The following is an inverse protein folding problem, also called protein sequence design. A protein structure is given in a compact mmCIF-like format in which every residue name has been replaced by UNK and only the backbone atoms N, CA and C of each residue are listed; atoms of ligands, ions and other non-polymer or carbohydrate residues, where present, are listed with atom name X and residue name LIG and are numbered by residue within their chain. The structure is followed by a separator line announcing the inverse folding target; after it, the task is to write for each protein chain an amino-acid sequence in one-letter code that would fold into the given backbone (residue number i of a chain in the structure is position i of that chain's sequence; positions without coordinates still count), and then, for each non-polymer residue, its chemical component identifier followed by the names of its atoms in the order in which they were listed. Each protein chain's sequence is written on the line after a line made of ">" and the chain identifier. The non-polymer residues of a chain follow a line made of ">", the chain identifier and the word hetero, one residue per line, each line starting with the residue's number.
data_IF_107257714515
#
_entry.id   IF_107257714515
#
_cell.length_a   1.000
_cell.length_b   1.000
_cell.length_c   1.000
_cell.angle_alpha   90.00
_cell.angle_beta   90.00
_cell.angle_gamma   90.00
#
_symmetry.space_group_name_H-M   'P 1'
#
loop_
_entity.id
_entity.type
_entity.pdbx_description
1 polymer ?
#
# COMPACT_ATOMS: atom_id res chain seq x y z
N UNK A 1 2.14 -18.51 15.77
CA UNK A 1 3.30 -18.77 15.08
C UNK A 1 3.28 -18.49 13.24
N UNK A 2 2.25 -19.31 13.06
CA UNK A 2 2.15 -19.30 11.71
C UNK A 2 1.86 -17.28 11.28
N UNK A 3 0.78 -16.94 11.83
CA UNK A 3 0.39 -15.66 11.80
C UNK A 3 1.61 -14.49 11.82
N UNK A 4 2.38 -14.62 13.16
CA UNK A 4 3.64 -13.85 12.92
C UNK A 4 4.90 -14.38 11.77
N UNK A 5 4.99 -15.47 11.16
CA UNK A 5 5.16 -16.11 9.84
C UNK A 5 4.64 -14.44 8.92
N UNK A 6 3.70 -14.81 8.91
CA UNK A 6 3.04 -13.77 8.01
C UNK A 6 3.19 -12.70 7.76
N UNK A 7 2.74 -11.99 8.70
CA UNK A 7 3.46 -11.03 9.26
C UNK A 7 4.68 -10.37 8.97
N UNK A 8 5.80 -11.14 9.26
CA UNK A 8 6.81 -10.69 9.88
C UNK A 8 7.32 -10.72 7.64
N UNK A 9 7.07 -11.69 7.16
CA UNK A 9 7.54 -11.73 6.01
C UNK A 9 7.18 -10.83 5.19
N UNK A 10 5.25 -10.41 5.32
CA UNK A 10 5.03 -9.15 4.56
C UNK A 10 5.67 -7.90 4.94
N UNK A 11 6.10 -7.48 5.95
CA UNK A 11 7.04 -6.47 6.42
C UNK A 11 8.22 -6.50 5.99
N UNK A 12 9.06 -7.44 6.04
CA UNK A 12 10.18 -7.65 5.05
C UNK A 12 9.74 -7.45 3.72
N UNK A 13 9.20 -8.09 3.13
CA UNK A 13 8.69 -7.66 1.66
C UNK A 13 8.54 -6.55 1.34
N UNK A 14 7.17 -6.17 1.84
CA UNK A 14 7.00 -4.40 1.77
C UNK A 14 8.36 -3.63 1.99
N UNK A 15 9.30 -4.03 2.59
CA UNK A 15 10.61 -2.86 2.70
C UNK A 15 11.29 -3.08 1.59
N UNK A 16 11.07 -4.16 0.67
CA UNK A 16 11.38 -3.84 -0.42
C UNK A 16 12.96 -3.56 -0.62
N UNK A 17 13.93 -3.30 -1.95
CA UNK A 17 15.36 -2.92 -1.64
C UNK A 17 16.12 -2.52 -0.55
N UNK A 18 14.94 -1.67 -0.07
CA UNK A 18 15.69 -0.77 1.41
C UNK A 18 16.08 -1.88 2.87
N UNK A 19 15.23 -2.91 2.78
CA UNK A 19 15.26 -3.38 3.53
C UNK A 19 14.70 -3.05 5.19
N UNK A 20 14.84 -3.98 5.84
CA UNK A 20 14.33 -3.80 7.33
C UNK A 20 15.03 -4.42 8.43
N UNK A 21 15.32 -3.33 9.25
CA UNK A 21 15.68 -3.66 10.67
C UNK A 21 15.26 -4.22 11.79
N UNK A 22 15.81 -5.29 12.15
CA UNK A 22 15.12 -6.57 13.26
C UNK A 22 14.36 -5.10 14.22
N UNK A 23 14.37 -4.07 14.76
CA UNK A 23 14.24 -2.99 15.35
C UNK A 23 12.85 -2.46 15.42
N UNK A 24 12.84 -2.60 13.69
CA UNK A 24 11.18 -1.90 13.38
C UNK A 24 10.65 -3.11 12.64
N UNK A 25 11.32 -3.96 12.62
CA UNK A 25 9.84 -5.04 12.56
C UNK A 25 9.10 -5.54 13.84
N UNK A 26 9.90 -5.58 15.03
CA UNK A 26 9.07 -5.93 15.82
C UNK A 26 7.47 -5.10 16.70
N UNK A 27 7.51 -4.08 16.30
CA UNK A 27 6.34 -3.19 16.55
C UNK A 27 5.48 -2.99 15.81
N UNK A 28 5.97 -3.76 14.10
CA UNK A 28 5.04 -4.07 13.10
C UNK A 28 4.30 -4.55 13.08
N UNK A 29 4.35 -5.99 13.75
CA UNK A 29 4.08 -7.21 13.55
C UNK A 29 2.55 -7.32 14.48
N UNK A 30 1.74 -7.63 13.53
CA UNK A 30 0.75 -8.23 14.33
C UNK A 30 -0.01 -10.09 13.91
N UNK A 31 -0.04 -10.64 15.61
CA UNK A 31 -0.10 -10.14 16.99
C UNK A 31 1.25 -9.59 17.42
N UNK A 32 1.16 -8.72 18.43
CA UNK A 32 2.82 -8.24 19.30
C UNK A 32 3.83 -9.61 19.64
N UNK A 33 4.60 -9.97 19.82
CA UNK A 33 5.29 -11.22 19.81
C UNK A 33 5.72 -10.93 21.13
N UNK A 34 5.56 -12.17 21.82
CA UNK A 34 6.38 -12.20 23.14
C UNK A 34 8.03 -12.87 23.03
N UNK A 35 8.49 -12.70 23.85
CA UNK A 35 9.92 -12.51 23.83
C UNK A 35 10.38 -13.80 23.00
N UNK A 36 9.85 -15.16 23.54
CA UNK A 36 10.09 -16.38 23.08
C UNK A 36 9.53 -16.51 21.71
N UNK A 37 8.01 -15.98 21.42
CA UNK A 37 7.94 -15.75 19.76
C UNK A 37 9.09 -15.19 18.95
N UNK A 38 9.94 -13.81 19.82
CA UNK A 38 10.78 -13.43 19.04
C UNK A 38 11.74 -14.13 18.60
N UNK A 39 12.39 -14.85 19.70
CA UNK A 39 13.73 -15.85 19.07
C UNK A 39 13.72 -17.07 18.15
N UNK A 40 12.06 -17.77 18.30
CA UNK A 40 11.20 -18.91 17.73
C UNK A 40 11.35 -18.21 16.05
N UNK A 41 10.80 -16.95 16.14
CA UNK A 41 10.67 -16.37 14.74
C UNK A 41 11.98 -16.05 13.91
N UNK A 42 12.62 -15.52 14.81
CA UNK A 42 14.38 -15.30 14.66
C UNK A 42 14.89 -16.22 13.49
N UNK A 43 14.83 -17.79 14.15
CA UNK A 43 15.19 -19.09 13.96
C UNK A 43 14.58 -19.32 12.38
N UNK A 44 13.15 -19.15 12.21
CA UNK A 44 12.71 -19.22 11.20
C UNK A 44 12.61 -18.16 10.16
N UNK A 45 12.84 -17.01 10.30
CA UNK A 45 13.68 -15.83 9.15
C UNK A 45 14.95 -16.34 8.85
N UNK A 46 15.29 -16.77 10.03
CA UNK A 46 16.89 -16.86 9.55
C UNK A 46 17.35 -18.26 8.40
N UNK A 47 16.55 -19.41 8.60
CA UNK A 47 16.08 -20.51 7.81
C UNK A 47 15.90 -20.66 6.38
N UNK A 48 15.31 -19.01 6.15
CA UNK A 48 14.82 -18.56 4.66
C UNK A 48 15.71 -18.42 3.51
N UNK A 49 15.83 -19.03 2.28
CA UNK A 49 17.01 -19.25 1.35
C UNK A 49 16.89 -17.95 0.55
N UNK A 50 15.64 -17.16 0.77
CA UNK A 50 15.63 -15.14 -0.10
C UNK A 50 16.13 -14.29 0.88
N UNK A 51 16.40 -14.68 2.01
CA UNK A 51 16.75 -13.64 2.85
C UNK A 51 18.38 -13.30 3.36
N UNK A 52 18.70 -12.16 2.79
CA UNK A 52 19.98 -11.70 3.45
C UNK A 52 19.99 -11.04 4.41
N UNK A 53 20.81 -11.11 4.90
CA UNK A 53 20.79 -10.66 6.10
C UNK A 53 22.37 -9.51 5.97
N UNK A 54 22.47 -7.99 6.83
CA UNK A 54 22.86 -7.36 6.56
C UNK A 54 23.27 -6.33 7.69
N UNK A 55 24.36 -6.14 7.80
CA UNK A 55 24.75 -4.92 8.92
C UNK A 55 25.20 -3.42 8.98
N UNK A 56 24.54 -2.30 9.17
CA UNK A 56 24.75 -1.15 8.75
C UNK A 56 26.25 -0.83 8.97
N UNK A 57 27.09 -0.47 7.63
CA UNK A 57 28.23 0.01 7.51
C UNK A 57 29.08 -1.47 6.75
N UNK A 58 28.65 -2.67 6.69
CA UNK A 58 29.20 -3.62 6.10
C UNK A 58 28.36 -3.89 4.93
N UNK A 59 28.99 -3.80 3.73
CA UNK A 59 28.73 -3.86 2.45
C UNK A 59 28.65 -5.51 2.06
N UNK A 60 29.08 -6.39 2.73
CA UNK A 60 28.62 -8.02 2.88
C UNK A 60 27.94 -8.59 3.41
N UNK A 61 27.12 -9.46 3.00
CA UNK A 61 26.17 -10.16 3.46
C UNK A 61 26.52 -10.93 4.51
N UNK A 62 26.01 -11.24 5.34
CA UNK A 62 26.22 -12.24 6.13
C UNK A 62 25.78 -13.32 6.32
N UNK A 63 26.67 -14.86 6.22
CA UNK A 63 26.45 -16.12 6.14
C UNK A 63 25.25 -16.32 6.68
N UNK A 64 23.98 -17.17 7.23
CA UNK A 64 23.11 -17.11 7.94
C UNK A 64 23.74 -18.22 8.66
N UNK A 65 24.66 -18.74 8.93
CA UNK A 65 25.21 -19.88 10.01
C UNK A 65 26.68 -19.00 11.04
N UNK A 66 26.21 -17.60 10.41
CA UNK A 66 27.34 -16.21 11.00
C UNK A 66 27.18 -16.65 12.36
N UNK A 67 28.07 -17.28 13.51
CA UNK A 67 28.27 -16.93 15.33
C UNK A 67 27.18 -15.48 15.45
N UNK A 68 27.61 -14.34 15.00
CA UNK A 68 26.88 -13.39 15.54
C UNK A 68 25.42 -12.68 15.01
N UNK A 69 25.01 -13.95 14.15
CA UNK A 69 23.34 -13.80 14.29
C UNK A 69 22.43 -14.91 14.33
N UNK A 70 23.50 -16.11 15.32
CA UNK A 70 22.68 -17.47 15.93
C UNK A 70 21.75 -17.04 16.96
N UNK A 71 22.35 -15.79 17.90
CA UNK A 71 21.44 -15.89 18.73
C UNK A 71 20.53 -14.19 18.39
N UNK A 72 19.01 -14.53 18.64
CA UNK A 72 18.37 -13.03 18.23
C UNK A 72 19.12 -11.98 19.35
N UNK A 73 19.42 -12.02 20.42
CA UNK A 73 19.57 -10.67 21.29
C UNK A 73 21.15 -10.25 20.34
N UNK A 74 22.36 -10.81 19.80
CA UNK A 74 23.01 -10.60 19.21
C UNK A 74 22.66 -9.98 18.12
N UNK A 75 21.88 -10.62 17.14
CA UNK A 75 21.51 -9.84 15.95
C UNK A 75 20.64 -8.32 16.27
N UNK A 76 19.61 -8.34 17.16
CA UNK A 76 19.18 -7.22 17.55
C UNK A 76 20.46 -6.41 18.42
N UNK A 77 21.05 -6.56 18.64
CA UNK A 77 22.17 -5.17 19.39
C UNK A 77 22.84 -4.96 18.17
N UNK A 78 23.62 -5.70 17.03
CA UNK A 78 23.63 -5.51 15.80
C UNK A 78 23.26 -4.70 14.94
N UNK A 79 22.23 -4.26 15.44
CA UNK A 79 21.13 -3.45 14.25
C UNK A 79 20.84 -4.13 13.10
N UNK A 80 20.67 -5.16 13.04
CA UNK A 80 21.00 -5.96 11.99
C UNK A 80 19.72 -5.86 10.77
N UNK A 81 20.05 -5.92 9.56
CA UNK A 81 18.57 -5.24 8.18
C UNK A 81 18.66 -6.85 7.56
N UNK A 82 16.92 -6.86 7.67
CA UNK A 82 16.91 -8.16 6.64
C UNK A 82 16.51 -7.33 5.17
N UNK A 83 16.96 -7.92 3.95
CA UNK A 83 16.52 -8.08 3.00
C UNK A 83 15.72 -9.00 2.28
N UNK A 84 15.00 -9.03 1.45
CA UNK A 84 14.60 -9.83 0.71
C UNK A 84 15.30 -9.72 -0.54
N UNK A 85 15.54 -11.06 -1.12
CA UNK A 85 16.49 -11.00 -2.38
C UNK A 85 15.79 -10.53 -4.08
N UNK A 86 15.76 -10.11 -4.49
CA UNK A 86 15.38 -9.91 -5.84
C UNK A 86 13.85 -10.65 -6.19
N UNK A 87 14.03 -11.87 -6.33
CA UNK A 87 13.18 -12.89 -6.95
C UNK A 87 11.98 -12.69 -6.11
N UNK A 88 12.46 -12.57 -5.05
CA UNK A 88 11.37 -12.72 -3.82
C UNK A 88 10.44 -11.44 -3.76
N UNK A 89 10.87 -10.34 -4.00
CA UNK A 89 10.37 -9.47 -4.15
C UNK A 89 9.45 -8.98 -5.14
N UNK A 90 10.25 -9.41 -7.01
CA UNK A 90 9.11 -9.57 -7.97
C UNK A 90 8.04 -10.70 -7.51
N UNK A 91 8.15 -11.68 -6.84
CA UNK A 91 7.12 -12.70 -6.58
C UNK A 91 5.94 -12.05 -6.11
N UNK A 92 6.20 -11.02 -5.03
CA UNK A 92 5.72 -10.41 -3.78
C UNK A 92 4.68 -9.38 -4.64
N UNK A 93 5.48 -8.36 -5.70
CA UNK A 93 4.70 -7.59 -6.18
C UNK A 93 3.81 -8.10 -7.56
N UNK A 94 4.07 -9.45 -7.56
CA UNK A 94 3.39 -10.16 -8.56
C UNK A 94 3.70 -10.85 -9.74
N UNK A 95 4.88 -10.31 -9.95
CA UNK A 95 6.29 -11.00 -11.39
C UNK A 95 7.12 -12.16 -10.89
N UNK A 96 6.03 -13.25 -10.97
CA UNK A 96 6.90 -14.52 -11.11
C UNK A 96 7.83 -14.89 -12.19
N UNK A 97 7.21 -14.73 -13.35
CA UNK A 97 7.95 -14.93 -14.36
C UNK A 97 9.12 -13.60 -15.19
N UNK A 98 9.50 -12.88 -13.62
CA UNK A 98 10.41 -11.99 -13.96
C UNK A 98 11.07 -11.95 -15.28
N UNK A 99 12.03 -13.31 -15.78
CA UNK A 99 12.59 -13.63 -17.04
C UNK A 99 12.08 -13.36 -18.29
N UNK A 100 11.15 -13.77 -17.95
CA UNK A 100 10.02 -13.76 -19.71
C UNK A 100 9.42 -12.23 -19.95
N UNK A 101 9.13 -11.76 -18.66
CA UNK A 101 8.51 -10.52 -18.74
C UNK A 101 9.28 -9.23 -18.91
N UNK A 102 9.56 -8.64 -20.39
CA UNK A 102 9.84 -7.23 -20.33
C UNK A 102 9.19 -6.18 -19.74
N UNK A 103 9.23 -6.07 -18.25
CA UNK A 103 8.90 -4.48 -17.50
C UNK A 103 10.54 -3.79 -17.53
N UNK A 104 9.81 -2.49 -17.97
CA UNK A 104 10.82 -1.05 -17.51
C UNK A 104 11.24 -1.44 -15.94
N UNK A 105 12.24 -0.44 -15.80
CA UNK A 105 12.71 -0.34 -14.26
C UNK A 105 11.87 0.68 -14.01
N UNK A 106 11.23 1.35 -14.95
CA UNK A 106 10.28 2.53 -14.42
C UNK A 106 8.75 1.37 -13.44
N UNK A 107 8.36 0.50 -14.91
CA UNK A 107 7.74 -0.24 -14.09
C UNK A 107 7.89 -1.01 -12.63
N UNK A 108 8.76 -1.83 -12.35
CA UNK A 108 9.32 -1.82 -10.94
C UNK A 108 9.75 -0.80 -9.88
N UNK A 109 9.64 0.36 -10.39
CA UNK A 109 10.29 1.49 -9.26
C UNK A 109 8.19 1.71 -9.15
N UNK A 110 7.42 2.19 -10.20
CA UNK A 110 6.05 1.98 -9.76
C UNK A 110 5.63 0.88 -8.97
N UNK A 111 5.76 -0.32 -8.81
CA UNK A 111 4.93 -1.54 -8.18
C UNK A 111 5.80 -1.17 -6.47
N UNK A 112 7.04 -0.93 -6.57
CA UNK A 112 7.81 -0.75 -5.11
C UNK A 112 6.88 0.57 -4.77
N UNK A 113 6.85 1.50 -5.30
CA UNK A 113 6.03 2.47 -5.04
C UNK A 113 5.03 2.29 -4.20
N UNK A 114 3.78 1.91 -4.85
CA UNK A 114 2.61 1.25 -4.54
C UNK A 114 2.69 0.20 -3.33
N UNK A 115 3.92 -0.81 -3.63
CA UNK A 115 3.84 -1.81 -2.58
C UNK A 115 4.37 -0.94 -1.13
N UNK A 116 4.85 0.25 -1.02
CA UNK A 116 5.23 0.67 0.56
C UNK A 116 3.91 1.61 0.65
N UNK A 117 2.68 2.09 0.03
CA UNK A 117 2.24 2.71 -0.12
C UNK A 117 0.49 2.15 0.57
N UNK A 118 0.71 0.06 0.03
CA UNK A 118 0.14 -0.97 1.12
C UNK A 118 -1.37 -0.86 0.97
N UNK A 119 -2.36 -0.55 1.95
CA UNK A 119 -3.83 -0.36 1.92
C UNK A 119 -4.57 0.90 1.47
N UNK A 120 -3.42 2.05 1.29
CA UNK A 120 -3.80 2.97 1.72
C UNK A 120 -3.63 4.08 0.48
N UNK A 121 -3.34 3.25 -1.01
CA UNK A 121 -3.00 3.23 -2.41
C UNK A 121 -2.61 4.66 -2.58
N UNK A 122 -2.16 4.96 -3.92
CA UNK A 122 -1.74 6.26 -4.18
C UNK A 122 -2.29 6.77 -5.10
N UNK A 123 -2.63 8.20 -5.13
CA UNK A 123 -3.11 9.14 -6.34
C UNK A 123 -2.01 9.22 -7.52
N UNK A 124 -3.06 8.75 -8.71
CA UNK A 124 -2.23 8.65 -10.08
C UNK A 124 -1.20 9.90 -10.23
N UNK A 125 -1.83 11.15 -9.62
CA UNK A 125 -0.80 12.07 -10.22
C UNK A 125 0.18 11.98 -8.91
N UNK A 126 0.56 11.77 -7.75
CA UNK A 126 1.38 11.65 -6.70
C UNK A 126 2.11 10.74 -7.13
N UNK A 127 1.53 9.54 -8.01
CA UNK A 127 2.83 8.29 -8.45
C UNK A 127 3.53 8.86 -10.18
N UNK A 128 2.84 9.80 -10.71
CA UNK A 128 3.76 11.00 -11.76
C UNK A 128 4.91 11.57 -11.02
N UNK A 129 4.57 11.86 -10.32
CA UNK A 129 5.37 13.15 -9.63
C UNK A 129 6.78 12.21 -8.85
N UNK A 130 6.27 11.23 -7.83
CA UNK A 130 7.50 10.05 -7.31
C UNK A 130 7.91 9.61 -8.37
N UNK A 131 7.57 9.23 -9.33
CA UNK A 131 8.68 8.51 -10.67
C UNK A 131 8.99 9.65 -11.43
N UNK A 132 8.68 10.83 -11.26
CA UNK A 132 9.50 12.24 -11.86
C UNK A 132 8.91 11.60 -13.80
N UNK A 133 7.82 11.53 -13.75
CA UNK A 133 7.12 11.03 -14.92
C UNK A 133 6.11 12.18 -15.11
N UNK A 134 6.06 12.69 -16.61
CA UNK A 134 4.84 13.47 -17.09
C UNK A 134 3.75 12.43 -17.60
N UNK A 135 2.69 13.13 -17.28
CA UNK A 135 1.52 12.28 -16.93
C UNK A 135 1.58 11.56 -18.46
N UNK A 136 0.99 11.99 -19.64
CA UNK A 136 1.25 11.20 -20.46
C UNK A 136 2.22 9.75 -21.01
N UNK A 137 3.06 10.07 -20.17
CA UNK A 137 3.95 8.46 -20.19
C UNK A 137 3.45 8.06 -18.48
N UNK A 138 3.23 8.29 -17.64
CA UNK A 138 2.51 7.29 -16.60
C UNK A 138 1.23 6.92 -16.85
N UNK A 139 0.39 7.36 -17.75
CA UNK A 139 -0.76 6.45 -18.51
C UNK A 139 -0.36 5.17 -18.94
N UNK A 140 0.70 5.18 -19.74
CA UNK A 140 1.30 4.37 -20.70
C UNK A 140 1.59 2.60 -19.62
N UNK A 141 2.08 3.42 -18.61
CA UNK A 141 2.65 2.49 -16.84
C UNK A 141 1.76 2.07 -16.64
N UNK A 142 0.59 2.86 -16.33
CA UNK A 142 -0.17 2.72 -15.47
C UNK A 142 -1.02 1.44 -16.31
N UNK A 143 -1.37 1.59 -17.71
CA UNK A 143 -2.43 1.21 -18.48
C UNK A 143 -0.96 -0.75 -18.49
N UNK A 144 -0.51 -0.98 -18.60
CA UNK A 144 0.74 -1.80 -18.94
C UNK A 144 0.59 -2.94 -17.44
N UNK A 145 0.58 -2.21 -16.90
CA UNK A 145 0.57 -3.08 -15.00
C UNK A 145 -0.54 -3.27 -14.89
N UNK A 146 -2.24 -2.23 -15.14
CA UNK A 146 -3.47 -2.94 -15.23
C UNK A 146 -3.59 -3.81 -16.18
N UNK A 147 -3.56 -4.14 -17.44
CA UNK A 147 -3.62 -5.20 -18.31
C UNK A 147 -2.67 -6.58 -17.84
N UNK A 148 -1.83 -6.47 -16.80
CA UNK A 148 -1.21 -7.47 -16.47
C UNK A 148 -1.62 -7.74 -14.84
N UNK A 149 -2.53 -7.21 -14.68
CA UNK A 149 -3.24 -7.43 -13.52
C UNK A 149 -2.73 -7.39 -11.70
N UNK A 150 -1.83 -6.17 -12.31
CA UNK A 150 -0.69 -6.14 -11.46
C UNK A 150 -1.37 -4.96 -10.33
N UNK A 151 -2.11 -4.33 -10.75
CA UNK A 151 -2.81 -2.71 -10.18
C UNK A 151 -3.78 -2.90 -10.54
N UNK A 152 -4.63 -2.40 -9.37
CA UNK A 152 -5.94 -1.94 -9.62
C UNK A 152 -6.46 -0.07 -9.30
N UNK A 153 -7.59 0.30 -10.44
CA UNK A 153 -7.40 1.27 -10.45
C UNK A 153 -9.03 1.71 -9.79
N UNK A 154 -9.03 2.50 -8.54
CA UNK A 154 -10.22 2.73 -8.10
C UNK A 154 -10.41 4.41 -8.11
N UNK A 155 -11.95 4.65 -8.53
CA UNK A 155 -12.36 6.15 -8.61
C UNK A 155 -12.35 6.71 -7.40
N UNK A 156 -11.94 7.63 -7.16
CA UNK A 156 -11.58 8.81 -5.82
C UNK A 156 -12.36 10.06 -6.03
N UNK A 157 -13.12 10.75 -5.36
CA UNK A 157 -13.66 11.65 -5.30
C UNK A 157 -12.88 12.59 -4.55
N UNK A 158 -11.75 13.53 -4.80
CA UNK A 158 -11.50 14.71 -3.96
C UNK A 158 -11.76 15.73 -3.93
N UNK A 159 -12.34 16.32 -2.53
CA UNK A 159 -12.93 17.43 -2.67
C UNK A 159 -12.02 18.51 -2.12
N UNK A 160 -11.98 19.22 -2.48
CA UNK A 160 -11.15 20.78 -2.13
C UNK A 160 -12.06 21.98 -1.64
N UNK A 161 -12.18 21.89 0.02
CA UNK A 161 -12.45 23.37 0.58
C UNK A 161 -13.75 22.75 1.49
N UNK A 162 -13.68 23.51 2.57
CA UNK A 162 -15.11 23.73 3.32
C UNK A 162 -16.14 24.56 3.54
N UNK A 163 -16.24 25.15 2.57
CA UNK A 163 -17.52 25.79 2.14
C UNK A 163 -18.48 25.26 1.33
N UNK A 164 -20.06 25.19 1.81
CA UNK A 164 -20.51 24.08 0.85
C UNK A 164 -21.11 25.02 -0.61
N UNK A 165 -20.56 26.37 -0.67
CA UNK A 165 -21.02 26.89 -1.70
C UNK A 165 -19.82 26.88 -3.17
N UNK A 166 -18.86 26.33 -3.11
CA UNK A 166 -18.36 26.26 -4.08
C UNK A 166 -17.21 25.20 -3.76
N UNK A 167 -17.07 24.21 -3.44
CA UNK A 167 -15.97 22.85 -3.61
C UNK A 167 -16.03 22.41 -4.89
N UNK A 168 -14.81 22.99 -5.04
CA UNK A 168 -14.45 22.23 -6.60
C UNK A 168 -13.75 20.51 -6.31
N UNK A 169 -14.61 20.07 -7.20
CA UNK A 169 -14.47 18.42 -6.86
C UNK A 169 -13.76 17.75 -8.04
N UNK A 170 -12.37 17.44 -7.31
CA UNK A 170 -11.80 16.61 -8.78
C UNK A 170 -11.96 14.83 -8.57
N UNK A 171 -12.50 14.45 -9.86
CA UNK A 171 -12.26 12.74 -9.73
C UNK A 171 -11.06 12.21 -10.67
N UNK A 172 -10.35 11.39 -9.25
CA UNK A 172 -8.67 11.07 -9.49
C UNK A 172 -8.88 9.78 -9.41
N UNK A 173 -7.85 8.55 -9.62
CA UNK A 173 -7.78 7.43 -9.57
C UNK A 173 -7.15 6.84 -8.43
N UNK A 174 -7.23 6.27 -7.36
CA UNK A 174 -6.14 5.67 -6.72
C UNK A 174 -5.81 4.49 -6.79
N UNK A 175 -4.45 3.84 -7.05
CA UNK A 175 -3.97 2.61 -7.53
C UNK A 175 -3.41 2.53 -6.81
N UNK A 176 -3.52 0.72 -6.50
CA UNK A 176 -3.18 0.10 -5.48
C UNK A 176 -2.59 -1.34 -6.02
N UNK A 177 -1.43 -1.72 -5.54
CA UNK A 177 -1.21 -3.58 -6.18
C UNK A 177 -2.53 -4.20 -6.04
N UNK A 178 -2.81 -5.00 -6.81
CA UNK A 178 -3.80 -6.02 -6.69
C UNK A 178 -4.03 -6.95 -5.39
N UNK A 179 -2.70 -6.95 -4.31
CA UNK A 179 -2.95 -7.41 -3.64
C UNK A 179 -3.43 -6.60 -2.33
N UNK A 180 -3.67 -5.62 -2.48
CA UNK A 180 -4.17 -4.44 -0.92
C UNK A 180 -5.24 -3.89 -2.07
N UNK A 181 -6.08 -4.19 -2.78
CA UNK A 181 -6.95 -3.07 -3.78
C UNK A 181 -8.18 -3.83 -2.70
N UNK A 182 -9.26 -2.54 -2.54
CA UNK A 182 -10.26 -2.91 -1.32
C UNK A 182 -11.20 -3.28 -2.13
N UNK A 183 -12.10 -4.60 -1.72
CA UNK A 183 -13.56 -4.74 -3.05
C UNK A 183 -14.50 -3.95 -2.67
N UNK A 184 -14.89 -3.31 -3.44
CA UNK A 184 -16.25 -2.08 -3.06
C UNK A 184 -17.48 -2.53 -3.49
N UNK A 185 -18.56 -2.65 -3.08
CA UNK A 185 -19.73 -2.69 -3.61
C UNK A 185 -19.64 -2.00 -5.11
N UNK A 186 -21.47 -1.95 -5.71
CA UNK A 186 -21.43 -1.35 -6.81
C UNK A 186 -21.77 0.18 -6.91
N UNK A 187 -22.27 0.31 -5.29
CA UNK A 187 -22.31 2.05 -5.20
C UNK A 187 -21.57 2.71 -3.87
N UNK A 188 -20.48 2.12 -3.80
CA UNK A 188 -19.28 2.46 -2.75
C UNK A 188 -18.30 3.13 -3.46
N UNK A 189 -17.59 4.07 -2.64
CA UNK A 189 -16.65 5.03 -3.79
C UNK A 189 -15.87 6.02 -2.52
N UNK A 190 -14.68 5.68 -2.59
CA UNK A 190 -13.56 6.55 -2.22
C UNK A 190 -13.61 8.07 -1.84
N UNK A 191 -13.65 8.66 -1.14
CA UNK A 191 -13.63 10.70 -1.03
C UNK A 191 -12.28 10.50 -0.41
N UNK A 192 -11.57 11.54 -0.79
CA UNK A 192 -10.72 12.31 -0.09
C UNK A 192 -10.85 13.92 0.24
N UNK A 193 -11.17 13.56 1.55
CA UNK A 193 -11.41 15.52 2.09
C UNK A 193 -9.88 16.06 2.47
N UNK A 194 -8.92 16.99 1.61
CA UNK A 194 -8.33 17.37 1.70
C UNK A 194 -8.01 18.47 3.03
N UNK A 195 -7.40 18.10 3.91
CA UNK A 195 -7.33 19.58 4.88
C UNK A 195 -6.54 20.52 4.33
N UNK A 196 -6.83 22.01 4.46
CA UNK A 196 -6.69 23.39 3.78
C UNK A 196 -5.11 23.91 3.97
N UNK A 197 -4.60 24.37 2.96
CA UNK A 197 -2.88 24.48 3.56
C UNK A 197 -2.85 25.72 4.27
N UNK A 198 -1.75 25.25 5.08
CA UNK A 198 -1.69 26.33 6.53
C UNK A 198 -1.43 25.84 7.75
N UNK A 199 -2.15 24.47 8.03
CA UNK A 199 -0.84 23.61 9.14
C UNK A 199 0.13 23.03 8.78
N UNK A 200 0.93 23.23 9.11
CA UNK A 200 2.41 22.08 8.96
C UNK A 200 1.97 20.42 8.86
N UNK A 201 1.63 20.26 8.00
CA UNK A 201 1.28 18.65 7.05
C UNK A 201 2.45 18.03 7.84
N UNK A 202 2.80 17.46 8.91
CA UNK A 202 3.51 17.36 9.36
C UNK A 202 3.84 16.16 8.37
N UNK A 203 5.34 15.17 7.91
CA UNK A 203 5.59 13.92 7.23
C UNK A 203 5.27 12.82 8.22
N UNK A 204 3.81 12.86 8.00
CA UNK A 204 2.97 12.10 9.38
C UNK A 204 2.87 10.77 8.38
N UNK A 205 3.76 9.62 8.02
CA UNK A 205 3.85 7.95 8.47
C UNK A 205 2.45 8.28 9.19
N UNK A 206 1.33 7.71 9.31
CA UNK A 206 0.67 6.43 10.20
C UNK A 206 -0.93 6.86 9.57
N UNK A 207 -1.34 5.45 9.35
CA UNK A 207 -2.73 5.15 9.11
C UNK A 207 -4.01 6.59 8.29
N UNK A 208 -4.16 6.07 7.44
CA UNK A 208 -5.11 5.98 6.96
C UNK A 208 -6.60 7.61 7.14
N UNK A 209 -6.33 8.40 7.53
CA UNK A 209 -7.17 9.80 7.99
C UNK A 209 -6.65 10.62 6.22
N UNK A 210 -7.96 10.77 6.34
CA UNK A 210 -8.34 11.43 4.96
C UNK A 210 -9.25 10.67 4.00
N UNK A 211 -9.22 9.34 4.35
CA UNK A 211 -9.56 8.25 2.68
C UNK A 211 -11.44 7.99 3.14
N UNK A 212 -12.17 8.55 2.79
CA UNK A 212 -13.65 7.67 3.78
C UNK A 212 -14.38 6.73 2.22
N UNK A 213 -14.64 5.96 2.61
CA UNK A 213 -15.54 4.56 1.95
C UNK A 213 -17.02 5.38 2.56
N UNK A 214 -17.66 6.08 1.11
CA UNK A 214 -19.13 6.30 1.28
C UNK A 214 -19.72 5.58 0.69
N UNK A 215 -20.93 4.76 0.98
CA UNK A 215 -22.31 3.84 0.60
C UNK A 215 -23.04 4.85 0.29
N UNK A 216 -23.70 4.62 -0.88
CA UNK A 216 -24.50 5.36 -1.45
C UNK A 216 -25.84 4.42 -1.77
N UNK A 217 -26.06 3.19 -1.49
CA UNK A 217 -27.52 2.40 -1.30
C UNK A 217 -28.14 2.94 -0.41
N UNK A 218 -27.76 3.68 0.85
CA UNK A 218 -29.24 3.91 1.76
C UNK A 218 -29.67 5.29 1.18
N UNK A 219 -28.68 6.24 0.83
CA UNK A 219 -29.62 7.15 0.01
C UNK A 219 -29.79 7.12 -1.14
N UNK A 220 -29.47 6.03 -2.20
CA UNK A 220 -30.41 5.96 -3.00
C UNK A 220 -32.27 5.45 -2.49
N UNK A 221 -31.79 4.40 -1.65
CA UNK A 221 -32.80 3.49 -1.16
C UNK A 221 -34.09 5.04 -0.49
N UNK A 222 -33.57 5.78 0.39
CA UNK A 222 -34.42 7.00 0.65
C UNK A 222 -35.28 7.72 -0.46
N UNK A 223 -34.19 8.14 -1.63
CA UNK A 223 -34.89 8.67 -2.71
C UNK A 223 -35.87 7.69 -3.13
N UNK A 224 -35.62 6.67 -3.46
CA UNK A 224 -36.68 5.45 -4.25
C UNK A 224 -37.96 5.17 -3.13
N UNK A 225 -38.11 5.03 -1.66
CA UNK A 225 -39.04 5.38 -1.05
C UNK A 225 -39.78 6.49 -1.16
N UNK A 226 -39.38 7.65 -1.38
CA UNK A 226 -39.35 8.99 -1.13
C UNK A 226 -40.34 9.06 -2.78
N UNK A 227 -39.87 8.32 -3.89
CA UNK A 227 -40.28 8.45 -4.88
C UNK A 227 -42.06 7.97 -5.02
N UNK A 228 -41.61 6.55 -4.82
CA UNK A 228 -42.71 5.25 -4.16
C UNK A 228 -44.00 5.97 -3.50
N UNK A 229 -43.97 6.74 -2.19
CA UNK A 229 -44.57 7.59 -1.64
C UNK A 229 -45.49 8.82 -2.43
N UNK A 230 -44.83 9.11 -2.77
CA UNK A 230 -45.20 10.67 -3.87
C UNK A 230 -46.11 9.93 -5.40
N UNK A 231 -46.16 8.56 -5.74
CA UNK A 231 -46.79 8.27 -6.57
C UNK A 231 -47.85 9.26 -7.40
N UNK A 232 -48.54 9.95 -7.18
CA UNK A 232 -49.31 10.85 -7.50
C UNK A 232 -49.29 12.33 -7.54
N UNK A 233 -47.69 13.10 -6.82
CA UNK A 233 -47.68 14.56 -6.55
C UNK A 233 -46.79 14.92 -7.31
N UNK A 234 -46.02 15.02 -8.54
CA UNK A 234 -44.81 15.37 -8.68
C UNK A 234 -45.30 16.63 -9.76
N UNK A 235 -45.09 17.39 -9.20
CA UNK A 235 -45.49 18.60 -9.64
C UNK A 235 -44.50 18.62 -10.86
N UNK A 236 -44.66 18.90 -12.03
CA UNK A 236 -44.01 19.35 -13.53
C UNK A 236 -44.04 20.44 -13.11
N UNK A 237 -43.38 21.23 -13.27
CA UNK A 237 -42.66 22.57 -13.21
C UNK A 237 -42.46 22.98 -15.24
N UNK A 238 -43.87 22.80 -15.92
CA UNK A 238 -43.59 23.53 -16.58
C UNK A 238 -43.33 25.14 -17.22
N UNK A 239 -41.81 25.04 -17.33
CA UNK A 239 -41.61 26.69 -18.15
C UNK A 239 -42.20 27.08 -19.26
#
# INVERSE_FOLDING_TARGET
>A
MEALMSSSLEEVCCSGARGLSLSYLWPTLTPKPTLADKASLWSNLRSIPSFQFTIPGEDTPLSREDVRIQRFDHAEKLGLKITANQHLRDCFVGLYDASSSNFSDRDRRALDRLLAARTSGITQSQLGKDLGIEGNNLYYVVKTLECRGLIVRQPVVVKKSKDAENSSTVTTNLIYLSRYAKHLGVQQRFEIEKCADGEECGDTTEDGDGLLVRDFVPAMKAICDKLEEANDKVNILTE
#
